data_IF_063122510035
#
_entry.id   IF_063122510035
#
_cell.length_a   1.000
_cell.length_b   1.000
_cell.length_c   1.000
_cell.angle_alpha   90.00
_cell.angle_beta   90.00
_cell.angle_gamma   90.00
#
_symmetry.space_group_name_H-M   'P 1'
#
loop_
_entity.id
_entity.type
_entity.pdbx_description
1 polymer ?
#
# COMPACT_ATOMS: atom_id res chain seq x y z
N UNK A 1 -15.93 0.03 -2.98
CA UNK A 1 -14.30 -0.55 -2.34
C UNK A 1 -13.27 0.81 -1.88
N UNK A 2 -12.93 0.82 -0.84
CA UNK A 2 -11.61 1.96 -0.17
C UNK A 2 -10.63 1.59 -0.74
N UNK A 3 -9.12 2.15 -0.82
CA UNK A 3 -8.34 1.94 -1.33
C UNK A 3 -7.31 2.61 -0.56
N UNK A 4 -6.31 1.75 0.14
CA UNK A 4 -5.15 2.54 0.79
C UNK A 4 -3.54 2.97 -0.13
N UNK A 5 -3.28 4.00 -0.24
CA UNK A 5 -2.28 4.37 -1.20
C UNK A 5 -1.10 4.42 -0.19
N UNK A 6 0.14 4.07 -0.10
CA UNK A 6 1.44 4.27 0.65
C UNK A 6 1.74 4.88 -0.34
N UNK A 7 2.60 6.15 -0.08
CA UNK A 7 3.78 6.81 -0.90
C UNK A 7 5.11 6.85 -0.09
N UNK A 8 6.00 6.11 -1.17
CA UNK A 8 6.99 5.81 -0.94
C UNK A 8 7.71 5.13 0.38
N UNK A 9 7.13 3.76 1.10
CA UNK A 9 6.56 3.52 2.42
C UNK A 9 8.36 3.27 2.96
N UNK A 10 9.23 4.07 3.87
CA UNK A 10 10.35 3.06 4.24
C UNK A 10 10.63 1.96 5.27
N UNK A 11 8.89 1.67 6.22
CA UNK A 11 9.58 0.80 7.21
C UNK A 11 8.59 -0.61 6.77
N UNK A 12 9.13 -1.45 6.55
CA UNK A 12 9.02 -2.95 6.37
C UNK A 12 7.41 -3.39 7.38
N UNK A 13 8.25 -3.24 8.45
CA UNK A 13 7.25 -3.63 9.44
C UNK A 13 5.65 -3.04 9.44
N UNK A 14 5.85 -1.34 9.32
CA UNK A 14 4.55 -0.92 8.67
C UNK A 14 3.89 -1.51 7.58
N UNK A 15 4.58 -1.49 6.85
CA UNK A 15 3.88 -2.08 5.10
C UNK A 15 3.25 -3.28 5.56
N UNK A 16 3.65 -4.24 6.29
CA UNK A 16 2.91 -5.33 6.67
C UNK A 16 1.95 -5.46 7.53
N UNK A 17 2.34 -4.74 8.18
CA UNK A 17 0.67 -4.32 9.15
C UNK A 17 -0.31 -3.60 8.56
N UNK A 18 0.38 -2.90 7.39
CA UNK A 18 -1.15 -2.44 6.55
C UNK A 18 -1.79 -3.45 5.68
N UNK A 19 -0.79 -4.35 5.23
CA UNK A 19 -1.07 -5.29 4.40
C UNK A 19 -2.12 -6.77 5.01
N UNK A 20 -1.87 -6.34 6.30
CA UNK A 20 -2.95 -7.53 6.73
C UNK A 20 -3.82 -6.80 7.37
N UNK A 21 -3.91 -5.00 7.31
CA UNK A 21 -5.09 -4.48 7.47
C UNK A 21 -6.11 -4.43 6.27
N UNK A 22 -6.04 -4.50 5.52
CA UNK A 22 -6.11 -4.95 3.94
C UNK A 22 -6.91 -5.89 4.09
N UNK A 23 -6.38 -6.85 3.88
CA UNK A 23 -6.94 -8.14 3.69
C UNK A 23 -7.88 -8.32 4.83
N UNK A 24 -7.91 -8.34 6.55
CA UNK A 24 -8.94 -8.04 7.19
C UNK A 24 -10.11 -7.06 7.08
N UNK A 25 -9.83 -6.16 6.17
CA UNK A 25 -10.64 -5.34 5.73
C UNK A 25 -11.62 -4.95 4.49
N UNK A 26 -10.96 -5.76 3.26
CA UNK A 26 -11.16 -6.14 2.25
C UNK A 26 -10.84 -5.07 1.31
N UNK A 27 -9.69 -4.43 2.08
CA UNK A 27 -9.58 -2.59 1.33
C UNK A 27 -8.39 -3.69 0.42
N UNK A 28 -8.20 -2.32 -1.25
CA UNK A 28 -7.14 -2.96 -1.79
C UNK A 28 -6.24 -1.96 -1.41
N UNK A 29 -4.69 -2.34 -1.39
CA UNK A 29 -3.30 -1.49 -1.14
C UNK A 29 -2.72 -1.19 -2.55
N UNK A 30 -2.32 -0.09 -2.66
CA UNK A 30 -1.45 0.63 -3.40
C UNK A 30 0.23 0.96 -2.79
N UNK A 31 0.81 0.74 -3.88
CA UNK A 31 2.38 1.17 -3.54
C UNK A 31 2.80 2.35 -4.27
N UNK A 32 3.60 2.95 -4.02
CA UNK A 32 4.23 3.97 -4.92
C UNK A 32 5.42 3.88 -4.52
N UNK A 33 6.40 3.54 -5.64
CA UNK A 33 7.91 3.42 -5.10
C UNK A 33 8.87 4.56 -5.06
N UNK A 34 9.51 4.63 -4.94
CA UNK A 34 10.90 3.66 -4.27
C UNK A 34 10.00 3.59 -2.94
N UNK A 35 10.58 1.80 -2.58
CA UNK A 35 10.29 2.15 -1.21
C UNK A 35 11.76 2.16 -0.58
N UNK A 36 12.10 2.31 0.51
CA UNK A 36 12.98 2.24 1.90
C UNK A 36 13.96 0.93 2.14
N UNK A 37 12.90 -0.19 1.93
CA UNK A 37 13.75 -1.45 1.71
C UNK A 37 13.16 -2.17 0.51
N UNK A 38 13.60 -3.68 0.22
CA UNK A 38 13.65 -4.46 -0.99
C UNK A 38 12.42 -5.24 -0.40
N UNK A 39 11.46 -5.22 -1.62
CA UNK A 39 10.57 -6.27 -1.49
C UNK A 39 11.28 -7.78 -1.39
N UNK A 40 10.90 -8.41 -0.50
CA UNK A 40 11.09 -9.82 -0.26
C UNK A 40 9.54 -10.57 -0.08
N UNK A 41 9.55 -11.48 -0.74
CA UNK A 41 7.84 -12.04 -0.22
C UNK A 41 7.96 -12.75 0.56
N UNK A 42 9.86 -13.93 1.01
CA UNK A 42 9.76 -14.12 1.94
C UNK A 42 9.46 -13.60 3.35
N UNK A 43 9.89 -12.74 3.50
CA UNK A 43 9.84 -11.97 4.81
C UNK A 43 8.50 -11.91 5.00
N UNK A 44 7.70 -11.24 4.39
CA UNK A 44 5.90 -10.81 4.54
C UNK A 44 5.57 -12.51 4.79
N UNK A 45 5.88 -12.98 3.67
CA UNK A 45 5.33 -14.50 4.50
C UNK A 45 5.61 -15.01 6.01
N UNK A 46 6.87 -14.93 5.97
CA UNK A 46 7.44 -15.09 7.58
C UNK A 46 6.35 -13.91 8.56
N UNK A 47 5.94 -12.91 8.09
CA UNK A 47 4.77 -12.22 9.00
C UNK A 47 3.55 -13.02 9.21
N UNK A 48 3.35 -14.15 8.69
CA UNK A 48 2.09 -14.81 8.78
C UNK A 48 0.79 -14.17 7.53
N UNK A 49 1.43 -13.56 6.71
CA UNK A 49 0.25 -13.31 5.76
C UNK A 49 0.06 -14.25 4.82
N UNK A 50 -0.84 -14.79 4.11
CA UNK A 50 -1.60 -15.91 3.29
C UNK A 50 -1.04 -14.99 1.80
N UNK A 51 -0.99 -16.00 0.94
CA UNK A 51 -0.56 -15.91 -0.44
C UNK A 51 -2.29 -14.92 -1.21
N UNK A 52 -3.41 -15.48 -0.21
CA UNK A 52 -4.14 -14.42 -1.19
C UNK A 52 -4.73 -13.09 -0.57
N UNK A 53 -3.52 -12.81 0.50
CA UNK A 53 -3.91 -11.72 1.07
C UNK A 53 -3.10 -10.97 0.15
N UNK A 54 -2.21 -11.19 -0.48
CA UNK A 54 -1.17 -10.59 -1.48
C UNK A 54 -1.97 -10.10 -2.75
N UNK A 55 -3.08 -11.00 -3.23
CA UNK A 55 -3.31 -10.65 -4.25
C UNK A 55 -4.10 -9.48 -4.58
N UNK A 56 -4.21 -8.74 -3.72
CA UNK A 56 -4.87 -7.30 -3.58
C UNK A 56 -3.33 -6.22 -3.83
N UNK A 57 -2.21 -6.14 -3.47
CA UNK A 57 -1.45 -5.18 -3.46
C UNK A 57 -0.90 -4.61 -4.99
N UNK A 58 -0.81 -3.32 -5.16
CA UNK A 58 -0.41 -3.28 -6.81
C UNK A 58 0.74 -2.09 -6.20
N UNK A 59 1.88 -2.27 -7.34
CA UNK A 59 3.11 -1.17 -7.45
C UNK A 59 3.37 -0.27 -8.30
N UNK A 60 3.62 0.98 -8.11
CA UNK A 60 3.44 1.73 -9.02
C UNK A 60 5.01 2.52 -9.06
N UNK A 61 5.60 3.19 -9.92
CA UNK A 61 7.03 3.14 -10.14
C UNK A 61 7.50 5.14 -9.29
N UNK A 62 6.03 5.69 -9.73
CA UNK A 62 5.69 7.26 -9.34
C UNK A 62 4.41 7.11 -9.18
N UNK A 63 4.00 8.35 -8.91
CA UNK A 63 2.68 9.00 -8.46
C UNK A 63 1.89 9.06 -9.44
N UNK A 64 2.88 9.71 -10.64
CA UNK A 64 1.40 10.01 -12.05
C UNK A 64 1.30 8.98 -12.88
N UNK A 65 2.12 7.61 -12.26
CA UNK A 65 1.76 5.94 -13.19
C UNK A 65 0.62 5.56 -12.40
N UNK A 66 0.72 5.80 -10.91
CA UNK A 66 -0.08 5.57 -9.79
C UNK A 66 -2.08 6.35 -10.31
N UNK A 67 -2.19 7.72 -10.94
CA UNK A 67 -2.82 8.13 -11.00
C UNK A 67 -3.42 8.05 -12.35
N UNK A 68 -2.12 7.46 -13.36
CA UNK A 68 -2.79 7.08 -14.92
C UNK A 68 -3.61 5.98 -14.94
N UNK A 69 -3.03 4.56 -13.67
CA UNK A 69 -3.32 3.50 -13.60
C UNK A 69 -4.50 3.57 -12.98
N UNK A 70 -4.59 3.73 -11.70
CA UNK A 70 -5.60 3.72 -10.56
C UNK A 70 -6.62 4.56 -10.45
N UNK A 71 -6.65 5.97 -11.40
CA UNK A 71 -8.01 6.79 -11.98
C UNK A 71 -8.95 6.87 -10.25
N UNK A 72 -8.10 7.72 -9.27
CA UNK A 72 -8.91 7.77 -8.66
C UNK A 72 -9.81 8.77 -8.52
N UNK A 73 -10.96 8.33 -8.16
CA UNK A 73 -12.43 9.34 -8.49
C UNK A 73 -12.12 10.66 -7.31
N UNK A 74 -11.49 10.09 -6.41
CA UNK A 74 -11.74 10.77 -4.62
C UNK A 74 -10.30 10.50 -4.37
N UNK A 75 -9.37 11.33 -3.96
CA UNK A 75 -8.43 10.94 -3.43
C UNK A 75 -8.14 11.91 -1.98
N UNK A 76 -7.72 11.02 -0.76
CA UNK A 76 -7.17 11.65 0.36
C UNK A 76 -6.17 11.66 1.32
N UNK A 77 -5.77 12.78 1.40
CA UNK A 77 -4.44 12.51 1.92
C UNK A 77 -4.10 12.90 3.66
N UNK A 78 -3.58 12.11 4.10
CA UNK A 78 -3.05 12.28 5.48
C UNK A 78 -1.88 13.25 5.91
N UNK A 79 -2.14 13.85 6.49
CA UNK A 79 -0.72 14.91 6.40
C UNK A 79 -1.30 16.04 7.95
N UNK A 80 0.27 16.42 8.82
CA UNK A 80 -0.49 17.28 9.76
C UNK A 80 -1.04 18.69 9.51
N UNK A 81 -0.67 19.19 8.16
CA UNK A 81 -1.16 20.36 7.81
C UNK A 81 -2.69 20.41 6.88
N UNK A 82 -3.36 19.51 7.76
CA UNK A 82 -4.26 19.24 7.03
C UNK A 82 -5.36 20.86 8.43
N UNK A 83 -6.79 20.82 7.36
CA UNK A 83 -7.74 21.68 8.25
C UNK A 83 -8.85 20.75 8.57
N UNK A 84 -9.33 20.69 9.55
CA UNK A 84 -10.92 19.78 10.43
C UNK A 84 -11.57 20.03 9.60
#
# INVERSE_FOLDING_TARGET
>A
MLNIVLFEPEIPPNTGNIIRLCANTGFSLHIIEPMGFTWDDKRLRRAGLDYHEFTAVQRYADYAAFVASAQPQRLFALTTKGTP
#
